data_IF_543149345041
#
_entry.id   IF_543149345041
#
_cell.length_a   1.000
_cell.length_b   1.000
_cell.length_c   1.000
_cell.angle_alpha   90.00
_cell.angle_beta   90.00
_cell.angle_gamma   90.00
#
_symmetry.space_group_name_H-M   'P 1'
#
loop_
_entity.id
_entity.type
_entity.pdbx_description
1 polymer ?
#
# COMPACT_ATOMS: atom_id res chain seq x y z
N UNK A 1 -20.69 -12.10 6.16
CA UNK A 1 -19.20 -11.30 6.71
C UNK A 1 -20.12 -9.84 6.71
N UNK A 2 -20.23 -9.05 7.36
CA UNK A 2 -20.59 -7.13 7.22
C UNK A 2 -19.34 -6.96 7.88
N UNK A 3 -18.82 -6.04 7.24
CA UNK A 3 -17.74 -4.80 8.03
C UNK A 3 -18.36 -3.18 8.35
N UNK A 4 -17.63 -2.60 8.62
CA UNK A 4 -18.14 -1.05 9.28
C UNK A 4 -16.40 -0.23 8.84
N UNK A 5 -17.09 0.56 8.03
CA UNK A 5 -16.09 1.83 7.59
C UNK A 5 -15.98 2.37 8.95
N UNK A 6 -14.30 2.46 9.97
CA UNK A 6 -14.14 3.39 10.54
C UNK A 6 -13.34 4.33 10.01
N UNK A 7 -12.75 4.41 9.18
CA UNK A 7 -12.13 5.35 8.61
C UNK A 7 -11.76 5.32 6.96
N UNK A 8 -11.84 6.65 6.52
CA UNK A 8 -11.75 6.39 5.09
C UNK A 8 -11.37 7.52 4.81
N UNK A 9 -9.64 8.18 4.07
CA UNK A 9 -9.42 9.06 3.34
C UNK A 9 -10.64 9.83 2.42
N UNK A 10 -10.27 10.95 2.59
CA UNK A 10 -10.97 11.97 1.70
C UNK A 10 -10.67 11.69 0.11
N UNK A 11 -11.01 11.62 -1.03
CA UNK A 11 -11.16 11.81 -2.23
C UNK A 11 -9.53 13.12 -2.38
N UNK A 12 -9.47 13.92 -1.67
CA UNK A 12 -8.82 15.08 -2.01
C UNK A 12 -6.94 14.50 -1.29
N UNK A 13 -7.14 13.50 -0.88
CA UNK A 13 -6.00 13.18 0.21
C UNK A 13 -5.18 12.63 -0.94
N UNK A 14 -3.81 12.59 -0.82
CA UNK A 14 -3.04 11.75 -1.54
C UNK A 14 -2.66 10.14 -1.05
N UNK A 15 -2.89 9.79 -0.30
CA UNK A 15 -2.84 8.36 0.03
C UNK A 15 -4.59 7.80 0.16
N UNK A 16 -4.22 6.86 -0.74
CA UNK A 16 -5.85 6.05 -0.77
C UNK A 16 -5.63 4.93 0.54
N UNK A 17 -6.39 4.94 1.90
CA UNK A 17 -6.30 4.27 2.68
C UNK A 17 -7.86 4.16 3.42
N UNK A 18 -8.49 3.07 3.94
CA UNK A 18 -9.43 2.63 4.59
C UNK A 18 -9.45 1.66 5.46
N UNK A 19 -10.23 1.87 6.53
CA UNK A 19 -9.66 1.32 7.98
C UNK A 19 -11.10 0.56 7.93
N UNK A 20 -11.22 -0.96 8.38
CA UNK A 20 -12.59 -1.67 7.92
C UNK A 20 -12.79 -2.11 9.44
N UNK A 21 -13.86 -2.71 10.16
CA UNK A 21 -14.41 -3.47 11.29
C UNK A 21 -14.85 -4.10 10.57
N UNK A 22 -14.52 -5.60 10.80
CA UNK A 22 -15.46 -6.49 10.76
C UNK A 22 -16.01 -7.46 11.85
N UNK A 23 -17.57 -7.09 11.92
CA UNK A 23 -18.08 -8.15 12.35
C UNK A 23 -18.93 -9.80 12.14
N UNK A 24 -18.72 -9.84 13.80
CA UNK A 24 -19.70 -11.70 13.23
C UNK A 24 -18.27 -12.39 13.30
N UNK A 25 -16.84 -12.51 13.58
CA UNK A 25 -16.04 -13.48 13.39
C UNK A 25 -16.02 -14.00 15.46
N UNK A 26 -16.99 -14.75 15.30
CA UNK A 26 -16.97 -15.79 17.00
C UNK A 26 -15.49 -16.02 16.74
N UNK A 27 -15.40 -17.31 15.97
CA UNK A 27 -14.53 -18.07 15.87
C UNK A 27 -12.69 -17.23 14.87
N UNK A 28 -11.96 -16.62 16.33
CA UNK A 28 -10.48 -16.40 15.68
C UNK A 28 -9.54 -17.36 14.89
N UNK A 29 -10.53 -18.67 14.67
CA UNK A 29 -9.37 -19.33 14.22
C UNK A 29 -8.97 -19.03 12.92
N UNK A 30 -9.19 -18.12 11.72
CA UNK A 30 -9.25 -17.83 10.27
C UNK A 30 -8.03 -16.46 10.32
N UNK A 31 -8.00 -15.70 11.31
CA UNK A 31 -7.63 -14.27 11.63
C UNK A 31 -5.59 -14.67 11.99
N UNK A 32 -4.97 -14.56 10.97
CA UNK A 32 -3.84 -14.76 11.27
C UNK A 32 -3.26 -13.18 11.66
N UNK A 33 -2.61 -13.20 12.84
CA UNK A 33 -2.17 -11.53 13.32
C UNK A 33 -0.70 -11.37 12.20
N UNK A 34 -1.02 -9.97 12.31
CA UNK A 34 0.33 -9.86 11.67
C UNK A 34 1.30 -8.72 11.89
N UNK A 35 2.47 -9.03 12.66
CA UNK A 35 3.61 -7.79 12.59
C UNK A 35 3.84 -6.90 11.87
N UNK A 36 4.07 -5.79 12.12
CA UNK A 36 4.30 -4.18 10.98
C UNK A 36 5.54 -4.27 11.28
N UNK A 37 6.83 -4.55 9.85
CA UNK A 37 8.25 -4.23 10.06
C UNK A 37 8.28 -2.99 9.51
N UNK A 38 9.24 -2.05 10.56
CA UNK A 38 9.71 -0.68 9.63
C UNK A 38 11.33 -1.12 9.13
N UNK A 39 11.78 -1.97 9.22
CA UNK A 39 13.30 -2.48 9.00
C UNK A 39 13.28 -2.85 7.70
N UNK A 40 12.84 -2.35 6.79
CA UNK A 40 13.03 -2.78 5.22
C UNK A 40 14.20 -1.69 4.91
N UNK A 41 14.56 -2.01 3.57
CA UNK A 41 15.64 -1.36 2.79
C UNK A 41 15.22 -1.54 1.16
N UNK A 42 15.78 -0.78 0.60
CA UNK A 42 16.25 -0.74 -1.20
C UNK A 42 16.81 -2.45 -1.41
N UNK A 43 16.07 -3.21 -1.60
CA UNK A 43 16.64 -4.17 -2.24
C UNK A 43 16.48 -5.82 -1.18
N UNK A 44 15.62 -5.65 -0.33
CA UNK A 44 14.73 -6.30 0.92
C UNK A 44 13.61 -7.02 0.35
N UNK A 45 13.74 -8.45 0.34
CA UNK A 45 12.78 -9.42 -0.45
C UNK A 45 11.96 -9.19 0.14
N UNK A 46 10.78 -8.94 -0.65
CA UNK A 46 9.29 -8.63 0.00
C UNK A 46 8.47 -9.74 -1.12
N UNK A 47 7.22 -9.99 -1.00
CA UNK A 47 6.13 -10.73 -0.96
C UNK A 47 4.96 -9.69 -1.26
N UNK A 48 4.31 -9.96 -2.81
CA UNK A 48 3.28 -8.82 -2.87
C UNK A 48 1.81 -10.26 -2.58
N UNK A 49 0.72 -9.67 -2.06
CA UNK A 49 -0.33 -10.72 -1.55
C UNK A 49 -1.75 -10.43 -2.18
N UNK A 50 -2.50 -10.53 -2.77
CA UNK A 50 -3.52 -9.57 -3.08
C UNK A 50 -5.06 -10.62 -4.00
N UNK A 51 -6.23 -9.84 -4.03
CA UNK A 51 -6.93 -11.01 -4.71
C UNK A 51 -6.80 -9.91 -6.48
N UNK A 52 -6.56 -11.18 -7.76
CA UNK A 52 -6.82 -10.73 -8.60
C UNK A 52 -8.18 -10.04 -9.11
N UNK A 53 -8.56 -9.19 -9.69
CA UNK A 53 -10.03 -9.02 -10.58
C UNK A 53 -10.85 -10.08 -10.99
N UNK A 54 -10.88 -11.35 -11.14
CA UNK A 54 -11.20 -12.39 -11.87
C UNK A 54 -12.39 -12.81 -10.94
N UNK A 55 -13.99 -13.58 -11.21
CA UNK A 55 -15.09 -13.17 -11.07
C UNK A 55 -14.65 -14.31 -8.84
N UNK A 56 -15.24 -13.46 -8.25
CA UNK A 56 -15.28 -14.21 -7.07
C UNK A 56 -15.28 -15.94 -6.94
N UNK A 57 -16.64 -15.70 -7.94
CA UNK A 57 -17.16 -17.28 -8.22
C UNK A 57 -16.38 -18.53 -8.74
N UNK A 58 -14.66 -18.05 -9.51
CA UNK A 58 -14.46 -18.78 -10.19
C UNK A 58 -12.54 -18.95 -9.26
N UNK A 59 -12.38 -18.03 -8.70
CA UNK A 59 -10.94 -18.21 -8.34
C UNK A 59 -11.08 -17.32 -6.84
N UNK A 60 -11.35 -18.13 -5.85
CA UNK A 60 -11.32 -17.24 -4.52
C UNK A 60 -9.76 -17.62 -3.68
N UNK A 61 -8.52 -18.10 -4.58
CA UNK A 61 -7.34 -17.82 -4.15
C UNK A 61 -6.63 -16.72 -4.12
N UNK A 62 -5.59 -16.19 -2.95
CA UNK A 62 -5.04 -14.84 -3.39
C UNK A 62 -3.99 -15.52 -4.34
N UNK A 63 -3.61 -14.28 -5.00
CA UNK A 63 -2.22 -14.55 -5.51
C UNK A 63 -0.91 -14.05 -4.90
N UNK A 64 0.22 -14.47 -5.15
CA UNK A 64 1.82 -14.55 -4.56
C UNK A 64 2.48 -14.31 -5.42
N UNK A 65 3.17 -12.64 -5.27
CA UNK A 65 4.26 -12.70 -6.40
C UNK A 65 5.45 -12.54 -5.53
N UNK A 66 6.44 -12.90 -6.01
CA UNK A 66 7.64 -12.31 -4.91
C UNK A 66 8.57 -11.00 -5.92
N UNK A 67 9.18 -10.77 -4.81
CA UNK A 67 10.45 -9.36 -5.38
C UNK A 67 10.92 -8.50 -4.42
N UNK A 68 11.73 -7.30 -4.83
CA UNK A 68 12.39 -6.84 -4.13
C UNK A 68 12.03 -5.14 -3.29
N UNK A 69 12.00 -4.52 -2.70
CA UNK A 69 11.76 -3.14 -2.47
C UNK A 69 12.93 -2.57 -3.72
N UNK A 70 12.25 -2.06 -4.86
CA UNK A 70 13.03 -1.19 -5.59
C UNK A 70 13.71 0.57 -5.07
N UNK A 71 12.80 0.59 -4.35
CA UNK A 71 13.05 2.60 -3.89
C UNK A 71 12.18 2.46 -2.81
N UNK A 72 12.81 3.53 -1.42
CA UNK A 72 11.69 3.85 -0.45
C UNK A 72 11.69 5.50 -0.21
N UNK A 73 11.27 5.64 -0.84
CA UNK A 73 10.55 7.47 -1.12
C UNK A 73 10.26 8.14 0.56
N UNK A 74 11.13 9.00 0.73
CA UNK A 74 10.63 9.68 1.97
C UNK A 74 10.67 10.90 1.84
N UNK A 75 9.67 11.58 3.06
CA UNK A 75 9.52 13.10 3.12
C UNK A 75 10.12 13.43 4.65
N UNK A 76 10.96 14.43 4.84
CA UNK A 76 11.60 14.65 6.20
C UNK A 76 12.01 13.31 7.30
N UNK A 77 12.24 12.22 6.40
CA UNK A 77 13.14 10.76 6.64
C UNK A 77 12.43 9.71 7.06
N UNK A 78 10.36 10.31 6.72
CA UNK A 78 9.58 9.01 6.97
C UNK A 78 9.31 8.95 5.60
N UNK A 79 9.31 7.10 5.45
CA UNK A 79 8.70 6.63 4.44
C UNK A 79 7.24 6.93 4.17
N UNK A 80 7.06 7.46 3.14
CA UNK A 80 5.77 7.62 2.52
C UNK A 80 5.33 6.94 1.41
N UNK A 81 6.12 6.34 0.39
CA UNK A 81 5.81 5.20 -0.36
C UNK A 81 6.94 4.61 -0.90
N UNK A 82 6.47 3.14 -0.75
CA UNK A 82 7.05 1.87 -1.56
C UNK A 82 7.53 1.06 -2.67
N UNK A 83 8.44 1.22 -3.30
CA UNK A 83 8.43 1.04 -4.99
C UNK A 83 8.76 -0.54 -4.09
N UNK A 84 7.97 -1.70 -5.03
CA UNK A 84 8.48 -2.87 -5.42
C UNK A 84 8.96 -3.77 -7.26
N UNK A 85 9.81 -4.67 -7.18
CA UNK A 85 9.28 -5.33 -8.54
C UNK A 85 8.47 -6.32 -8.68
N UNK A 86 7.58 -6.59 -7.71
CA UNK A 86 6.84 -7.93 -7.50
C UNK A 86 5.42 -7.57 -8.75
N UNK A 87 5.36 -8.83 -9.33
CA UNK A 87 4.46 -8.58 -10.19
C UNK A 87 2.98 -8.64 -10.04
N UNK A 88 1.81 -7.06 -10.06
CA UNK A 88 0.84 -6.85 -9.73
C UNK A 88 0.03 -6.54 -10.82
N UNK A 89 -1.36 -7.30 -10.39
CA UNK A 89 -2.52 -7.58 -11.34
C UNK A 89 -3.24 -6.13 -10.55
N UNK A 90 -4.46 -6.11 -12.20
CA UNK A 90 -5.23 -5.50 -11.18
C UNK A 90 -6.64 -5.90 -10.51
N UNK A 91 -6.63 -5.73 -9.29
CA UNK A 91 -7.62 -6.07 -8.19
C UNK A 91 -6.87 -6.65 -7.11
N UNK A 92 -5.38 -6.61 -6.77
CA UNK A 92 -4.79 -6.52 -6.05
C UNK A 92 -4.55 -5.26 -4.95
N UNK A 93 -4.93 -3.77 -5.38
CA UNK A 93 -5.23 -2.40 -4.54
C UNK A 93 -6.22 -2.98 -3.58
N UNK A 94 -5.41 -2.53 -2.41
CA UNK A 94 -5.77 -3.16 -0.82
C UNK A 94 -5.24 -4.27 -0.44
N UNK A 95 -3.89 -5.23 -0.96
CA UNK A 95 -3.25 -6.29 -0.90
C UNK A 95 -2.07 -5.99 0.08
N UNK A 96 -1.63 -6.66 0.36
CA UNK A 96 -0.22 -6.74 2.00
C UNK A 96 0.74 -7.06 0.16
N UNK A 97 1.97 -6.25 0.81
CA UNK A 97 3.36 -6.42 0.44
C UNK A 97 3.49 -7.07 2.20
N UNK A 98 4.27 -7.97 2.01
CA UNK A 98 4.97 -8.40 3.23
C UNK A 98 7.05 -8.79 3.10
N UNK A 99 7.43 -8.54 4.21
CA UNK A 99 8.43 -8.83 3.85
C UNK A 99 8.82 -10.45 4.16
N UNK A 100 10.02 -10.88 2.90
CA UNK A 100 10.18 -11.99 3.03
C UNK A 100 10.61 -12.98 4.27
N UNK A 101 11.46 -12.40 4.81
CA UNK A 101 12.18 -13.12 6.38
C UNK A 101 11.46 -13.10 7.42
N UNK A 102 10.50 -12.20 7.40
CA UNK A 102 9.73 -11.80 8.63
C UNK A 102 8.39 -11.87 8.58
N UNK A 103 7.66 -12.67 7.38
CA UNK A 103 6.35 -12.33 7.13
C UNK A 103 5.27 -11.27 7.55
N UNK A 104 6.09 -10.21 8.16
CA UNK A 104 5.21 -9.34 8.57
C UNK A 104 5.04 -7.59 7.68
N UNK A 105 4.00 -7.15 7.54
CA UNK A 105 3.72 -5.86 6.87
C UNK A 105 4.96 -5.26 6.77
N UNK A 106 4.71 -4.83 5.57
CA UNK A 106 5.56 -3.46 5.14
C UNK A 106 4.75 -2.16 4.05
N UNK A 107 3.76 -3.08 4.12
CA UNK A 107 2.69 -1.69 3.27
C UNK A 107 1.36 -2.38 2.88
N UNK A 108 0.73 -1.53 2.12
CA UNK A 108 -0.52 -1.68 1.29
C UNK A 108 -0.36 -1.37 -0.31
N UNK A 109 -0.95 -2.49 -0.91
CA UNK A 109 -0.77 -2.28 -2.29
C UNK A 109 -1.64 -1.15 -2.86
N UNK A 110 -1.21 0.07 -3.18
CA UNK A 110 -2.22 1.27 -3.72
C UNK A 110 -2.51 1.14 -5.03
N UNK A 111 -1.49 0.95 -5.97
CA UNK A 111 -1.68 1.15 -7.18
C UNK A 111 0.00 0.45 -7.75
N UNK A 112 -0.66 0.55 -9.19
CA UNK A 112 0.54 0.12 -10.03
C UNK A 112 0.82 1.24 -11.27
N UNK A 113 2.45 1.14 -11.50
CA UNK A 113 1.97 2.07 -12.67
C UNK A 113 1.41 1.87 -14.08
N UNK A 114 0.55 2.98 -14.34
CA UNK A 114 0.19 3.09 -15.90
C UNK A 114 0.62 4.41 -16.72
N UNK A 115 1.23 3.67 -17.26
CA UNK A 115 1.30 5.28 -18.38
C UNK A 115 0.07 5.47 -19.30
N UNK A 116 0.02 6.98 -18.52
CA UNK A 116 -1.67 7.57 -19.11
C UNK A 116 -0.90 8.11 -20.77
N UNK A 117 -0.11 8.58 -21.48
CA UNK A 117 0.09 8.47 -22.61
C UNK A 117 0.01 7.15 -23.68
N UNK A 118 0.81 5.65 -23.49
CA UNK A 118 1.05 4.65 -24.03
C UNK A 118 -0.24 3.75 -23.72
N UNK A 119 -1.09 3.96 -22.51
CA UNK A 119 -1.72 3.23 -21.89
C UNK A 119 -1.05 1.71 -21.44
N UNK A 120 0.28 1.64 -21.51
CA UNK A 120 1.08 0.51 -21.03
C UNK A 120 1.32 0.53 -19.17
N UNK A 121 0.73 -0.57 -19.26
CA UNK A 121 1.64 -1.11 -17.76
C UNK A 121 2.72 -1.33 -17.35
N UNK A 122 3.07 -0.65 -16.37
CA UNK A 122 4.99 -1.86 -16.18
C UNK A 122 4.80 -2.04 -14.83
N UNK A 123 4.33 -3.48 -15.14
CA UNK A 123 3.80 -4.67 -14.23
C UNK A 123 5.24 -4.87 -12.97
N UNK A 124 6.47 -4.34 -13.34
CA UNK A 124 7.18 -4.68 -12.19
C UNK A 124 7.99 -2.93 -11.19
N UNK A 125 6.55 -2.22 -11.38
CA UNK A 125 6.90 -0.36 -10.65
C UNK A 125 5.15 -0.67 -10.33
N UNK A 126 5.41 -0.89 -9.35
CA UNK A 126 4.20 -0.58 -7.92
C UNK A 126 4.32 0.04 -6.61
N UNK A 127 3.41 0.60 -6.67
CA UNK A 127 3.88 1.72 -5.26
C UNK A 127 2.57 1.05 -4.23
N UNK A 128 3.19 1.17 -2.86
CA UNK A 128 3.04 1.13 -1.73
C UNK A 128 2.94 1.74 -0.72
N UNK A 129 1.68 2.18 0.36
CA UNK A 129 1.79 2.64 1.52
C UNK A 129 2.24 2.07 2.54
N UNK A 130 3.75 2.73 2.82
CA UNK A 130 4.17 2.64 3.77
C UNK A 130 3.63 1.85 5.02
N UNK A 131 3.92 1.03 6.32
CA UNK A 131 3.06 0.55 7.57
C UNK A 131 3.50 2.44 8.64
N UNK A 132 4.61 2.81 8.35
CA UNK A 132 4.90 4.37 8.94
C UNK A 132 3.92 5.34 9.25
N UNK A 133 3.46 4.66 8.09
CA UNK A 133 1.97 6.19 7.36
C UNK A 133 0.85 6.04 8.60
N UNK A 134 0.52 4.41 8.90
CA UNK A 134 -0.69 4.06 9.64
C UNK A 134 -0.43 3.08 11.10
N UNK A 135 0.44 2.88 11.00
CA UNK A 135 1.31 1.92 12.44
C UNK A 135 0.84 3.10 13.46
N UNK A 136 1.42 3.81 13.81
CA UNK A 136 0.69 4.41 15.41
C UNK A 136 -0.87 4.82 15.25
N UNK A 137 -1.30 5.21 14.31
CA UNK A 137 -3.02 5.39 14.73
C UNK A 137 -3.63 3.87 14.90
N UNK A 138 -3.10 2.57 13.89
CA UNK A 138 -3.53 1.82 14.31
C UNK A 138 -3.39 1.42 15.72
N UNK A 139 -2.15 1.03 15.97
CA UNK A 139 -2.03 1.02 17.73
C UNK A 139 -2.93 1.44 18.69
N UNK A 140 -3.00 2.86 18.68
CA UNK A 140 -3.34 3.67 19.55
C UNK A 140 -4.95 3.35 19.20
N UNK A 141 -5.69 3.12 18.06
CA UNK A 141 -7.19 2.48 17.95
C UNK A 141 -7.10 1.55 18.95
N UNK A 142 -6.39 0.23 18.73
CA UNK A 142 -6.43 -0.82 19.38
C UNK A 142 -6.14 -0.79 20.86
N UNK A 143 -5.64 -0.11 21.31
CA UNK A 143 -5.30 0.22 23.04
C UNK A 143 -6.94 1.07 23.11
N UNK A 144 -7.26 1.98 22.67
CA UNK A 144 -7.91 2.99 23.43
C UNK A 144 -9.11 2.70 22.49
N UNK A 145 -9.80 2.19 21.93
CA UNK A 145 -10.71 2.05 20.74
C UNK A 145 -11.12 3.48 20.65
N UNK A 146 -10.62 4.44 20.31
CA UNK A 146 -10.85 5.82 19.98
C UNK A 146 -10.72 6.16 18.28
N UNK A 147 -11.42 6.23 17.36
CA UNK A 147 -11.50 6.63 15.91
C UNK A 147 -10.46 7.52 15.68
N UNK A 148 -10.60 8.76 16.79
CA UNK A 148 -9.73 10.05 16.98
C UNK A 148 -8.42 9.82 16.12
N UNK A 149 -7.35 8.72 16.61
CA UNK A 149 -6.66 8.10 16.00
C UNK A 149 -6.33 8.29 14.39
N UNK A 150 -7.15 8.11 13.83
CA UNK A 150 -7.15 7.65 12.19
C UNK A 150 -7.38 9.32 12.11
N UNK A 151 -7.67 10.69 12.63
CA UNK A 151 -7.18 11.84 11.94
C UNK A 151 -6.25 12.49 11.43
N UNK A 152 -5.23 12.09 11.65
CA UNK A 152 -3.80 12.08 11.66
C UNK A 152 -3.18 11.14 10.40
N UNK A 153 -4.10 9.97 9.48
CA UNK A 153 -3.90 9.64 8.80
C UNK A 153 -4.52 10.31 7.63
N UNK A 154 -5.03 11.55 7.87
CA UNK A 154 -5.33 12.58 6.34
C UNK A 154 -4.04 12.93 6.55
N UNK A 155 -3.00 12.51 5.80
CA UNK A 155 -2.07 13.11 5.29
C UNK A 155 -2.54 14.33 3.93
N UNK A 156 -2.44 15.52 4.23
CA UNK A 156 -2.79 16.95 3.69
C UNK A 156 -1.48 17.54 3.46
N UNK A 157 -0.52 17.20 2.78
CA UNK A 157 1.00 17.51 2.26
C UNK A 157 1.00 18.07 1.20
N UNK A 158 1.32 19.08 0.68
CA UNK A 158 1.12 19.00 -1.06
C UNK A 158 2.78 18.41 -1.34
N UNK A 159 3.83 18.25 -0.30
CA UNK A 159 5.05 17.47 -1.48
C UNK A 159 4.56 15.58 -1.16
N UNK A 160 3.96 15.51 0.12
CA UNK A 160 3.19 14.34 -0.45
C UNK A 160 2.24 14.18 -1.51
N UNK A 161 1.63 14.69 -1.53
CA UNK A 161 0.81 14.85 -3.16
C UNK A 161 1.27 14.86 -4.47
N UNK A 162 2.57 15.49 -4.47
CA UNK A 162 3.88 15.57 -5.16
C UNK A 162 4.29 14.70 -5.59
N UNK A 163 4.68 13.65 -4.51
CA UNK A 163 4.68 12.56 -4.47
C UNK A 163 4.19 11.14 -4.68
N UNK A 164 2.78 11.49 -4.65
CA UNK A 164 1.84 9.81 -5.23
C UNK A 164 0.95 10.40 -6.47
N UNK A 165 1.42 11.73 -6.71
CA UNK A 165 1.36 12.42 -8.21
C UNK A 165 2.01 11.92 -8.87
N UNK A 166 2.94 11.45 -8.47
CA UNK A 166 5.02 10.80 -9.27
C UNK A 166 4.91 11.88 -9.47
N UNK A 167 5.19 13.08 -9.46
CA UNK A 167 5.21 14.84 -10.42
C UNK A 167 6.68 15.06 -9.49
N UNK A 168 7.38 15.24 -10.71
CA UNK A 168 8.94 15.65 -10.26
C UNK A 168 9.36 17.50 -10.27
N UNK A 169 9.19 17.64 -9.02
CA UNK A 169 9.51 19.55 -8.94
C UNK A 169 8.49 20.01 -9.73
N UNK A 170 7.52 19.94 -9.74
CA UNK A 170 6.53 21.28 -10.40
C UNK A 170 6.85 21.15 -11.94
N UNK A 171 7.25 20.84 -12.53
CA UNK A 171 8.01 20.96 -14.05
C UNK A 171 8.06 19.61 -14.34
N UNK A 172 6.32 19.34 -15.51
CA UNK A 172 6.55 18.73 -16.60
C UNK A 172 7.29 18.72 -17.64
N UNK A 173 8.90 18.33 -17.62
CA UNK A 173 9.45 18.04 -18.13
C UNK A 173 9.78 17.19 -18.38
N UNK A 174 9.34 16.04 -19.13
CA UNK A 174 9.58 14.81 -19.88
C UNK A 174 10.73 14.77 -20.73
N UNK A 175 12.04 14.16 -19.65
CA UNK A 175 12.73 13.77 -21.29
C UNK A 175 13.49 12.52 -19.82
N UNK A 176 12.67 11.50 -20.01
CA UNK A 176 13.27 10.09 -20.01
C UNK A 176 14.15 9.96 -21.73
N UNK A 177 15.69 10.16 -21.91
CA UNK A 177 16.25 9.87 -22.64
C UNK A 177 16.40 8.25 -22.97
N UNK A 178 15.23 7.66 -23.92
CA UNK A 178 15.38 6.20 -24.19
C UNK A 178 16.87 5.94 -24.53
N UNK A 179 17.83 4.98 -23.69
CA UNK A 179 18.83 4.44 -24.30
C UNK A 179 18.55 3.17 -23.75
N UNK A 180 17.88 2.34 -24.44
CA UNK A 180 18.43 1.04 -25.48
C UNK A 180 19.28 1.48 -26.51
#
# INVERSE_FOLDING_TARGET
MKANVLHKNPVTSPIDLAILKVEGHQDNASLVSIGMDTDYREGSRVYAVGFPLFDPSQSSTPSVTSGVVSKVIRINQKPIMTQSTCAINAGASGGALLCAETGNLVGIIASNSRDSESGASFPHVNFSIPVECFRHAIQQYIITKDISWFKDLELIDEKVAAVWALEENGTYTRRLPSKL
#
